data_IF_993401698227
#
_entry.id   IF_993401698227
#
_cell.length_a   1.000
_cell.length_b   1.000
_cell.length_c   1.000
_cell.angle_alpha   90.00
_cell.angle_beta   90.00
_cell.angle_gamma   90.00
#
_symmetry.space_group_name_H-M   'P 1'
#
loop_
_entity.id
_entity.type
_entity.pdbx_description
1 polymer ?
#
# COMPACT_ATOMS: atom_id res chain seq x y z
N UNK A 1 -0.18 40.20 -5.83
CA UNK A 1 0.63 39.10 -5.26
C UNK A 1 -0.05 37.67 -6.42
N UNK A 2 1.10 37.40 -6.76
CA UNK A 2 1.02 36.45 -7.88
C UNK A 2 1.36 35.62 -7.45
N UNK A 3 -0.15 34.64 -7.68
CA UNK A 3 -0.24 33.23 -7.79
C UNK A 3 0.96 32.23 -8.59
N UNK A 4 1.87 31.68 -7.83
CA UNK A 4 2.40 30.68 -8.20
C UNK A 4 1.53 29.80 -9.10
N UNK A 5 1.59 29.51 -10.32
CA UNK A 5 0.98 28.57 -11.19
C UNK A 5 1.17 27.01 -10.47
N UNK A 6 0.27 25.89 -10.16
CA UNK A 6 1.17 24.93 -9.31
C UNK A 6 1.77 24.50 -10.46
N UNK A 7 2.78 23.37 -10.16
CA UNK A 7 3.61 22.88 -11.35
C UNK A 7 2.51 22.01 -11.77
N UNK A 8 2.05 21.69 -12.87
CA UNK A 8 1.19 20.84 -13.87
C UNK A 8 1.58 19.09 -13.47
N UNK A 9 2.49 18.73 -13.17
CA UNK A 9 2.94 17.35 -12.72
C UNK A 9 3.31 16.73 -11.48
N UNK A 10 2.86 17.41 -10.92
CA UNK A 10 3.45 16.58 -9.35
C UNK A 10 3.00 15.34 -8.86
N UNK A 11 2.11 15.37 -9.38
CA UNK A 11 1.02 13.63 -8.94
C UNK A 11 0.27 13.07 -10.14
N UNK A 12 0.58 11.92 -10.53
CA UNK A 12 -0.30 11.30 -11.54
C UNK A 12 -1.73 10.74 -10.80
N UNK A 13 -2.65 11.18 -10.87
CA UNK A 13 -4.06 11.01 -10.62
C UNK A 13 -5.35 10.18 -11.59
N UNK A 14 -5.54 9.33 -11.05
CA UNK A 14 -6.39 8.36 -12.08
C UNK A 14 -7.63 8.31 -11.92
N UNK A 15 -7.70 9.25 -11.56
CA UNK A 15 -9.26 9.48 -11.28
C UNK A 15 -9.90 8.81 -9.68
N UNK A 16 -8.57 8.42 -8.70
CA UNK A 16 -9.06 8.00 -7.42
C UNK A 16 -9.47 9.24 -6.62
N UNK A 17 -8.78 10.24 -6.61
CA UNK A 17 -9.27 11.35 -6.46
C UNK A 17 -9.68 12.76 -7.17
N UNK A 18 -10.70 13.37 -6.76
CA UNK A 18 -11.22 14.87 -7.55
C UNK A 18 -9.91 15.22 -7.77
N UNK A 19 -9.72 15.61 -9.23
CA UNK A 19 -8.08 16.94 -9.38
C UNK A 19 -8.85 17.91 -8.62
N UNK A 20 -10.09 18.33 -8.49
CA UNK A 20 -10.47 19.12 -8.30
C UNK A 20 -10.27 19.82 -6.40
N UNK A 21 -10.53 18.64 -6.06
CA UNK A 21 -10.38 18.34 -4.68
C UNK A 21 -8.64 18.45 -4.21
N UNK A 22 -7.83 17.80 -5.20
CA UNK A 22 -6.50 17.85 -5.08
C UNK A 22 -5.77 19.09 -4.86
N UNK A 23 -6.76 20.22 -5.98
CA UNK A 23 -5.81 21.11 -6.31
C UNK A 23 -6.49 22.35 -5.17
N UNK A 24 -7.75 22.53 -4.90
CA UNK A 24 -8.13 23.38 -4.31
C UNK A 24 -8.81 23.30 -2.68
N UNK A 25 -9.06 22.00 -2.67
CA UNK A 25 -9.82 21.88 -1.13
C UNK A 25 -8.95 20.74 -0.21
N UNK A 26 -8.01 19.91 -0.63
CA UNK A 26 -6.94 19.11 0.28
C UNK A 26 -6.16 19.79 1.07
N UNK A 27 -5.26 21.38 0.95
CA UNK A 27 -4.94 21.87 1.79
C UNK A 27 -5.06 22.81 2.91
N UNK A 28 -7.25 22.79 2.75
CA UNK A 28 -7.78 23.42 3.91
C UNK A 28 -8.13 22.22 4.81
N UNK A 29 -8.22 21.49 4.73
CA UNK A 29 -8.27 20.44 5.42
C UNK A 29 -7.05 20.11 6.70
N UNK A 30 -7.76 20.30 8.76
CA UNK A 30 -6.75 20.13 9.26
C UNK A 30 -5.63 18.90 9.50
N UNK A 31 -6.67 17.88 8.55
CA UNK A 31 -5.49 16.71 8.66
C UNK A 31 -4.45 16.51 7.80
N UNK A 32 -4.47 17.63 6.45
CA UNK A 32 -3.05 17.90 5.61
C UNK A 32 -1.93 18.72 6.49
N UNK A 33 -2.73 19.74 7.81
CA UNK A 33 -1.15 20.19 8.30
C UNK A 33 -0.62 19.80 8.92
N UNK A 34 0.41 18.69 8.21
CA UNK A 34 1.38 18.04 8.37
C UNK A 34 2.92 18.16 7.73
N UNK A 35 3.19 18.85 7.60
CA UNK A 35 4.22 19.68 6.33
C UNK A 35 5.93 19.38 7.40
N UNK A 36 6.09 19.56 8.48
CA UNK A 36 6.96 18.99 9.14
C UNK A 36 7.12 17.41 9.29
N UNK A 37 6.06 16.70 9.41
CA UNK A 37 5.92 15.14 9.04
C UNK A 37 6.35 14.95 7.62
N UNK A 38 5.70 15.24 6.83
CA UNK A 38 6.23 15.01 5.38
C UNK A 38 7.38 15.38 4.91
N UNK A 39 7.97 16.28 5.51
CA UNK A 39 9.19 16.98 5.40
C UNK A 39 10.04 15.54 5.89
N UNK A 40 9.81 15.58 6.96
CA UNK A 40 11.17 14.10 8.29
C UNK A 40 10.90 13.19 7.18
N UNK A 41 9.53 12.43 6.47
CA UNK A 41 9.14 11.33 5.69
C UNK A 41 10.16 11.65 4.62
N UNK A 42 10.01 12.54 4.01
CA UNK A 42 10.31 12.29 2.35
C UNK A 42 11.87 12.30 2.39
N UNK A 43 12.75 13.04 3.39
CA UNK A 43 14.41 12.89 3.71
C UNK A 43 14.64 11.22 4.53
N UNK A 44 13.62 10.57 4.90
CA UNK A 44 13.77 9.56 5.20
C UNK A 44 13.41 8.95 4.34
N UNK A 45 12.49 8.56 2.92
CA UNK A 45 11.76 7.98 2.21
C UNK A 45 13.61 8.41 0.81
N UNK A 46 13.91 9.57 0.63
CA UNK A 46 14.95 10.24 -0.05
C UNK A 46 16.41 8.99 0.68
N UNK A 47 16.69 8.85 2.10
CA UNK A 47 17.89 8.29 2.35
C UNK A 47 17.87 6.77 2.00
N UNK A 48 16.86 6.30 2.19
CA UNK A 48 16.55 4.74 1.93
C UNK A 48 16.85 4.94 0.11
N UNK A 49 16.25 5.71 -0.57
CA UNK A 49 16.40 5.42 -2.01
C UNK A 49 17.98 5.72 -2.43
N UNK A 50 18.57 6.27 -1.96
CA UNK A 50 20.10 6.33 -1.79
C UNK A 50 20.83 5.27 -1.74
N UNK A 51 20.05 4.87 -0.79
CA UNK A 51 20.83 3.35 -0.12
C UNK A 51 20.35 2.48 -1.30
N UNK A 52 19.04 2.01 -1.63
CA UNK A 52 18.62 0.77 -2.23
C UNK A 52 18.50 0.73 -3.86
N UNK A 53 18.17 2.23 -3.89
CA UNK A 53 17.61 2.57 -5.64
C UNK A 53 18.35 2.27 -6.63
N UNK A 54 19.83 1.36 -6.45
CA UNK A 54 20.52 0.48 -7.64
C UNK A 54 20.07 -0.65 -7.44
N UNK A 55 19.90 -0.99 -6.27
CA UNK A 55 19.27 -2.11 -6.16
C UNK A 55 18.07 -2.74 -6.37
N UNK A 56 16.96 -2.16 -5.86
CA UNK A 56 15.70 -2.62 -6.02
C UNK A 56 15.29 -3.28 -7.44
N UNK A 57 15.96 -2.77 -8.47
CA UNK A 57 15.71 -2.70 -9.93
C UNK A 57 15.66 -4.19 -9.93
N UNK A 58 17.33 -4.75 -9.39
CA UNK A 58 17.11 -6.56 -9.82
C UNK A 58 16.64 -7.30 -8.88
N UNK A 59 15.69 -7.00 -7.72
CA UNK A 59 15.56 -7.47 -6.48
C UNK A 59 14.23 -8.58 -7.10
N UNK A 60 14.09 -9.86 -6.59
CA UNK A 60 12.97 -10.75 -6.86
C UNK A 60 11.75 -9.87 -6.04
N UNK A 61 10.76 -10.68 -6.15
CA UNK A 61 9.57 -10.15 -5.79
C UNK A 61 9.64 -9.88 -3.99
N UNK A 62 10.16 -10.74 -3.13
CA UNK A 62 10.52 -11.28 -1.49
C UNK A 62 11.50 -10.11 -1.27
N UNK A 63 12.31 -9.95 -1.91
CA UNK A 63 13.96 -9.23 -1.86
C UNK A 63 13.16 -7.63 -1.90
N UNK A 64 12.28 -7.36 -2.79
CA UNK A 64 11.67 -6.11 -2.77
C UNK A 64 10.86 -5.64 -2.03
N UNK A 65 10.30 -6.88 -1.74
CA UNK A 65 8.60 -6.40 -0.48
C UNK A 65 10.02 -6.43 1.14
N UNK A 66 10.76 -6.62 1.15
CA UNK A 66 11.56 -6.33 2.61
C UNK A 66 12.86 -5.72 2.47
N UNK A 67 13.65 -5.40 0.98
CA UNK A 67 14.22 -4.67 1.50
C UNK A 67 13.95 -2.93 0.81
N UNK A 68 12.44 -2.90 0.47
CA UNK A 68 11.96 -1.22 -0.13
C UNK A 68 10.78 -1.38 -0.11
N UNK A 69 9.35 -2.33 0.13
CA UNK A 69 8.35 -2.15 0.18
C UNK A 69 8.10 -1.69 1.63
N UNK A 70 8.76 -2.73 2.44
CA UNK A 70 8.29 -3.10 4.06
C UNK A 70 8.70 -1.07 4.72
N UNK A 71 9.86 -1.09 4.33
CA UNK A 71 10.93 0.11 4.49
C UNK A 71 9.68 1.23 4.43
N UNK A 72 9.57 1.60 2.92
CA UNK A 72 8.17 2.15 2.78
C UNK A 72 7.20 3.04 3.22
N UNK A 73 6.68 1.47 3.93
CA UNK A 73 5.48 1.22 4.43
C UNK A 73 6.16 1.87 6.22
N UNK A 74 6.89 1.22 6.58
CA UNK A 74 6.87 1.93 8.06
C UNK A 74 7.37 3.68 7.99
N UNK A 75 8.09 3.80 6.84
CA UNK A 75 8.33 5.17 6.58
C UNK A 75 7.07 6.08 7.12
N UNK A 76 6.00 5.76 6.38
CA UNK A 76 5.08 6.31 5.79
C UNK A 76 3.67 5.77 7.60
N UNK A 77 4.58 5.62 8.73
CA UNK A 77 3.95 5.14 10.14
C UNK A 77 3.06 4.08 9.84
N UNK A 78 3.00 3.18 8.71
CA UNK A 78 2.48 1.66 9.23
C UNK A 78 2.92 0.83 9.39
N UNK A 79 2.81 -0.13 10.01
CA UNK A 79 2.90 -1.27 10.61
C UNK A 79 2.31 -2.84 10.07
N UNK A 80 3.53 -3.70 9.54
CA UNK A 80 2.74 -4.41 9.32
C UNK A 80 2.78 -6.01 9.25
N UNK A 81 1.96 -7.27 8.78
CA UNK A 81 1.73 -8.40 9.31
C UNK A 81 1.84 -8.86 8.12
N UNK A 82 2.75 -9.43 7.80
CA UNK A 82 3.00 -10.81 6.74
C UNK A 82 2.01 -11.78 6.52
N UNK A 83 2.03 -12.11 5.39
CA UNK A 83 1.26 -13.59 4.58
C UNK A 83 0.10 -13.91 5.58
N UNK A 84 -1.19 -13.30 5.46
CA UNK A 84 -2.46 -13.13 6.02
C UNK A 84 -3.09 -14.24 4.98
N UNK A 85 -3.47 -15.30 5.57
CA UNK A 85 -4.53 -16.10 4.60
C UNK A 85 -5.64 -15.45 4.58
N UNK A 86 -6.40 -15.47 3.62
CA UNK A 86 -8.02 -14.65 3.28
C UNK A 86 -9.30 -15.84 3.95
N UNK A 87 -9.70 -14.96 4.13
CA UNK A 87 -10.77 -15.69 5.18
C UNK A 87 -11.83 -16.68 3.98
N UNK A 88 -11.87 -17.93 4.51
CA UNK A 88 -12.28 -18.89 3.69
C UNK A 88 -11.18 -19.65 2.79
N UNK A 89 -10.26 -19.13 2.98
CA UNK A 89 -8.92 -19.90 2.29
C UNK A 89 -8.25 -19.80 1.49
N UNK A 90 -9.16 -18.10 0.05
CA UNK A 90 -9.03 -18.00 -0.73
C UNK A 90 -7.30 -17.89 -1.18
N UNK A 91 -6.42 -17.79 -0.65
CA UNK A 91 -5.09 -17.66 -0.78
C UNK A 91 -4.77 -16.47 0.35
N UNK A 92 -3.79 -16.23 -0.03
CA UNK A 92 -2.76 -15.03 1.34
C UNK A 92 -2.96 -13.47 0.15
N UNK A 93 -2.94 -12.54 1.16
CA UNK A 93 -1.83 -11.38 0.96
C UNK A 93 -0.77 -11.53 1.35
N UNK A 94 0.34 -10.30 0.73
CA UNK A 94 1.49 -10.29 0.82
C UNK A 94 1.35 -9.35 2.25
N UNK A 95 0.78 -8.19 2.85
CA UNK A 95 0.56 -7.24 4.11
C UNK A 95 -0.59 -7.22 4.43
N UNK A 96 -1.02 -7.15 5.65
CA UNK A 96 -2.38 -6.08 6.27
C UNK A 96 -1.53 -4.79 6.63
N UNK A 97 -1.84 -3.88 6.59
CA UNK A 97 -1.46 -2.47 7.32
C UNK A 97 -2.11 -2.03 8.08
N UNK A 98 -1.19 -1.59 8.91
CA UNK A 98 -1.92 -0.76 10.27
C UNK A 98 -1.62 0.16 10.90
N UNK A 99 -2.62 0.86 10.88
CA UNK A 99 -1.72 2.72 11.62
C UNK A 99 -1.50 2.59 13.04
N UNK A 100 -1.68 1.42 13.51
CA UNK A 100 -0.75 1.47 15.04
C UNK A 100 -0.21 -0.05 15.76
N UNK A 101 0.92 0.30 15.98
CA UNK A 101 1.41 -1.46 16.96
C UNK A 101 0.98 -2.03 17.76
N UNK A 102 -0.69 -1.71 18.17
CA UNK A 102 -1.37 -1.91 19.33
C UNK A 102 -2.42 -3.11 18.17
N UNK A 103 -2.74 -2.11 17.29
CA UNK A 103 -3.68 -3.11 16.22
C UNK A 103 -3.07 -4.08 15.41
N UNK A 104 -1.90 -4.13 15.32
CA UNK A 104 -1.27 -4.66 14.68
C UNK A 104 -1.20 -6.18 15.49
N UNK A 105 -0.56 -5.85 16.92
CA UNK A 105 -0.43 -6.93 17.61
C UNK A 105 -1.71 -8.01 17.96
N UNK A 106 -2.77 -6.96 18.22
CA UNK A 106 -4.27 -7.52 17.98
C UNK A 106 -4.76 -8.31 16.45
N UNK A 107 -4.42 -8.20 15.82
CA UNK A 107 -4.48 -9.29 14.24
C UNK A 107 -3.80 -9.86 14.47
N UNK A 108 -2.31 -9.86 15.05
CA UNK A 108 -1.32 -11.17 15.53
C UNK A 108 -2.11 -12.15 15.90
N UNK A 109 -2.73 -11.79 17.31
CA UNK A 109 -3.30 -12.80 18.29
C UNK A 109 -4.64 -13.25 17.35
N UNK A 110 -5.70 -12.65 16.43
CA UNK A 110 -6.71 -13.36 15.93
C UNK A 110 -5.90 -14.32 14.82
N UNK A 111 -5.34 -14.08 14.20
CA UNK A 111 -4.45 -14.76 13.31
C UNK A 111 -3.91 -16.14 14.30
N UNK A 112 -3.59 -15.99 14.54
CA UNK A 112 -3.02 -17.26 15.74
C UNK A 112 -3.94 -18.02 16.43
N UNK A 113 -4.92 -17.30 16.11
CA UNK A 113 -6.12 -18.14 17.02
C UNK A 113 -7.12 -18.39 15.47
N UNK A 114 -6.27 -18.72 14.69
CA UNK A 114 -6.91 -19.23 13.28
C UNK A 114 -8.83 -18.09 12.85
N UNK A 115 -8.38 -16.65 13.37
CA UNK A 115 -9.80 -16.14 13.06
C UNK A 115 -9.59 -14.98 12.03
N UNK A 116 -9.20 -15.23 10.76
CA UNK A 116 -8.53 -14.32 9.99
C UNK A 116 -9.53 -13.03 9.66
N UNK A 117 -11.00 -13.19 9.96
CA UNK A 117 -12.05 -11.93 9.74
C UNK A 117 -11.29 -10.92 10.29
N UNK A 118 -11.18 -11.65 11.65
CA UNK A 118 -10.60 -10.40 13.25
C UNK A 118 -9.43 -9.53 12.48
N UNK A 119 -8.46 -10.68 11.93
CA UNK A 119 -7.05 -10.13 11.91
C UNK A 119 -7.65 -9.11 10.61
N UNK A 120 -8.15 -9.17 9.50
CA UNK A 120 -8.55 -8.15 7.96
C UNK A 120 -9.26 -6.90 8.96
N UNK A 121 -10.17 -6.97 9.73
CA UNK A 121 -10.73 -5.71 10.19
C UNK A 121 -10.27 -5.01 11.12
N UNK A 122 -9.26 -5.21 11.51
CA UNK A 122 -8.37 -4.86 12.34
C UNK A 122 -7.19 -3.69 11.17
N UNK A 123 -7.06 -4.29 10.16
CA UNK A 123 -6.35 -3.32 9.15
C UNK A 123 -6.81 -2.24 8.49
N UNK A 124 -5.83 -1.60 7.78
CA UNK A 124 -6.06 0.04 7.67
C UNK A 124 -6.00 -0.37 6.25
N UNK A 125 -5.21 -1.53 5.95
CA UNK A 125 -5.63 -1.41 4.18
C UNK A 125 -4.50 -3.31 3.85
N UNK A 126 -5.08 -3.76 2.87
CA UNK A 126 -4.07 -4.75 2.43
C UNK A 126 -3.09 -4.56 1.16
N UNK A 127 -2.29 -4.95 1.18
CA UNK A 127 -0.83 -4.65 -0.17
C UNK A 127 -0.72 -5.98 -0.33
N UNK A 128 -0.42 -5.62 -1.81
CA UNK A 128 0.33 -7.10 -2.85
C UNK A 128 1.27 -6.37 -3.56
N UNK A 129 2.08 -6.78 -3.14
CA UNK A 129 3.76 -6.56 -4.25
C UNK A 129 3.69 -7.60 -5.62
N UNK A 130 4.04 -6.82 -6.38
CA UNK A 130 4.97 -7.39 -7.76
C UNK A 130 6.18 -6.58 -8.02
N UNK A 131 6.98 -7.21 -8.74
CA UNK A 131 8.22 -6.78 -9.16
C UNK A 131 8.30 -5.39 -9.61
N UNK A 132 9.70 -4.87 -9.54
CA UNK A 132 9.77 -3.61 -9.87
C UNK A 132 9.31 -3.01 -10.98
N UNK A 133 9.71 -3.57 -12.07
CA UNK A 133 8.52 -3.00 -13.65
C UNK A 133 7.48 -4.17 -14.19
N UNK A 134 6.91 -4.59 -13.11
CA UNK A 134 5.67 -5.62 -13.53
C UNK A 134 4.43 -4.73 -14.24
N UNK A 135 3.85 -5.07 -15.05
CA UNK A 135 2.55 -5.13 -15.82
C UNK A 135 1.42 -5.55 -14.60
N UNK A 136 0.75 -4.59 -14.04
CA UNK A 136 -0.53 -4.71 -13.25
C UNK A 136 -1.54 -5.20 -13.77
N UNK A 137 -1.65 -5.48 -15.22
CA UNK A 137 -2.61 -5.65 -16.01
C UNK A 137 -2.52 -6.92 -17.20
N UNK A 138 -1.04 -7.14 -16.71
CA UNK A 138 -0.78 -8.85 -17.62
C UNK A 138 -1.44 -9.74 -17.28
N UNK A 139 -2.31 -10.33 -18.03
CA UNK A 139 -2.79 -11.55 -17.94
C UNK A 139 -2.03 -13.08 -17.18
N UNK A 140 -2.34 -13.17 -15.88
CA UNK A 140 -2.04 -14.39 -15.52
C UNK A 140 -2.51 -15.75 -15.86
N UNK A 141 -2.10 -16.81 -16.07
CA UNK A 141 -2.96 -18.26 -16.50
C UNK A 141 -3.82 -18.49 -16.13
N UNK A 142 -4.56 -19.16 -16.96
CA UNK A 142 -6.09 -19.17 -17.17
C UNK A 142 -6.65 -20.28 -15.78
N UNK A 143 -5.97 -20.35 -14.89
CA UNK A 143 -6.38 -21.66 -14.03
C UNK A 143 -6.53 -20.49 -12.38
N UNK A 144 -5.89 -19.40 -12.45
CA UNK A 144 -6.17 -18.41 -11.60
C UNK A 144 -7.77 -17.72 -11.56
N UNK A 145 -8.28 -17.64 -10.07
CA UNK A 145 -9.62 -17.05 -9.49
C UNK A 145 -9.45 -15.33 -10.17
N UNK A 146 -8.43 -14.32 -10.44
CA UNK A 146 -7.90 -13.48 -10.86
C UNK A 146 -7.69 -13.41 -12.12
N UNK A 147 -7.62 -12.38 -13.18
CA UNK A 147 -7.40 -11.95 -14.33
C UNK A 147 -5.65 -11.46 -14.28
N UNK A 148 -5.68 -10.78 -13.91
CA UNK A 148 -4.15 -9.78 -13.45
C UNK A 148 -3.73 -9.53 -11.88
N UNK A 149 -3.26 -8.13 -11.61
CA UNK A 149 -2.91 -7.96 -10.23
C UNK A 149 -3.72 -6.93 -9.72
N UNK A 150 -4.10 -6.44 -11.04
CA UNK A 150 -5.25 -5.26 -10.20
C UNK A 150 -6.61 -6.30 -9.85
N UNK A 151 -6.74 -7.20 -10.69
CA UNK A 151 -8.03 -7.97 -10.71
C UNK A 151 -7.87 -8.81 -9.37
N UNK A 152 -6.43 -9.48 -8.82
CA UNK A 152 -5.83 -10.11 -7.70
C UNK A 152 -6.26 -9.33 -6.30
N UNK A 153 -5.99 -7.93 -6.59
CA UNK A 153 -6.63 -6.84 -5.09
C UNK A 153 -8.14 -6.86 -5.14
N UNK A 154 -8.71 -6.65 -5.82
CA UNK A 154 -9.98 -6.37 -5.83
C UNK A 154 -10.50 -7.83 -5.40
N UNK A 155 -10.09 -8.96 -5.97
CA UNK A 155 -10.64 -10.18 -5.55
C UNK A 155 -10.67 -10.48 -4.60
N UNK A 156 -9.36 -10.05 -3.84
CA UNK A 156 -9.26 -10.21 -2.27
C UNK A 156 -10.14 -8.80 -0.80
N UNK A 157 -10.47 -7.73 -1.54
CA UNK A 157 -11.23 -6.87 -0.89
C UNK A 157 -12.36 -7.47 -1.47
N UNK A 158 -13.03 -8.35 -2.15
CA UNK A 158 -14.64 -8.90 -2.21
C UNK A 158 -14.64 -9.74 -1.05
N UNK A 159 -12.98 -10.76 -0.42
CA UNK A 159 -13.23 -11.17 0.52
C UNK A 159 -12.76 -11.17 1.81
N UNK A 160 -12.55 -10.27 2.01
CA UNK A 160 -12.52 -8.92 3.47
C UNK A 160 -13.47 -8.82 3.58
N UNK A 161 -13.57 -8.73 5.56
CA UNK A 161 -14.67 -7.55 5.90
C UNK A 161 -15.00 -6.34 5.77
N UNK A 162 -16.10 -5.89 5.29
CA UNK A 162 -16.77 -4.56 4.89
C UNK A 162 -16.24 -3.12 5.52
N UNK A 163 -15.01 -3.91 6.58
CA UNK A 163 -14.37 -2.32 7.44
C UNK A 163 -13.10 -2.33 6.50
N UNK A 164 -12.58 -3.11 6.07
CA UNK A 164 -11.47 -3.08 5.03
C UNK A 164 -11.79 -2.31 3.42
N UNK A 165 -11.73 -1.06 3.45
CA UNK A 165 -12.24 -0.60 2.40
C UNK A 165 -10.90 0.38 1.40
N UNK A 166 -9.66 -0.66 1.59
CA UNK A 166 -8.13 -0.39 1.04
C UNK A 166 -7.91 -1.74 0.66
N UNK A 167 -7.26 -1.49 -0.75
CA UNK A 167 -6.07 -2.32 -1.52
C UNK A 167 -5.02 -1.77 -2.03
N UNK A 168 -3.67 -1.79 -1.71
CA UNK A 168 -2.66 -1.38 -2.47
C UNK A 168 -1.84 -2.70 -3.21
N UNK A 169 -1.95 -2.16 -4.44
CA UNK A 169 -0.83 -2.79 -5.39
C UNK A 169 0.34 -2.12 -5.88
N UNK A 170 1.57 -2.64 -5.84
CA UNK A 170 2.61 -1.85 -5.36
C UNK A 170 3.89 -2.69 -6.44
N UNK A 171 4.42 -2.49 -7.38
CA UNK A 171 5.80 -3.11 -7.85
C UNK A 171 6.84 -2.02 -6.97
N UNK A 172 6.91 -1.32 -5.85
CA UNK A 172 7.85 -0.09 -5.29
C UNK A 172 7.93 0.93 -6.50
N UNK A 173 7.89 1.11 -7.73
CA UNK A 173 8.24 2.19 -8.38
C UNK A 173 6.35 2.88 -8.85
N UNK A 174 5.43 1.76 -9.02
CA UNK A 174 4.51 2.24 -8.43
C UNK A 174 3.78 2.34 -8.01
N UNK A 175 2.58 2.77 -7.05
CA UNK A 175 2.10 2.24 -5.93
C UNK A 175 0.61 3.10 -6.20
#
# INVERSE_FOLDING_TARGET
>A
MSRATPASDSYTNSNLFSSTYLDEHVDSIDAWDCDEEAKRVFEELRALWRAEGDLVRSHNEDELLSAWIDEVCEALGFDSLSETTLPGGYGYNDHLLFDSPERRREAVREKRAGREEGAYGLASALLEAKQWDADFTERFADDRSYRDASHQVKYYLERTPDDLGWGILTGGRTW
#
